data_IF_699246558942
#
_entry.id   IF_699246558942
#
_cell.length_a   1.000
_cell.length_b   1.000
_cell.length_c   1.000
_cell.angle_alpha   90.00
_cell.angle_beta   90.00
_cell.angle_gamma   90.00
#
_symmetry.space_group_name_H-M   'P 1'
#
loop_
_entity.id
_entity.type
_entity.pdbx_description
1 polymer ?
#
# COMPACT_ATOMS: atom_id res chain seq x y z
N UNK A 1 -6.60 -2.13 22.45
CA UNK A 1 -6.26 -0.31 23.21
C UNK A 1 -5.66 0.39 22.02
N UNK A 2 -4.70 -0.31 21.01
CA UNK A 2 -4.23 0.31 20.13
C UNK A 2 -5.45 0.90 19.16
N UNK A 3 -6.48 -0.19 18.31
CA UNK A 3 -7.21 0.63 17.58
C UNK A 3 -7.20 1.79 18.10
N UNK A 4 -8.34 1.91 19.56
CA UNK A 4 -8.86 3.19 20.23
C UNK A 4 -7.64 4.60 19.78
N UNK A 5 -6.73 4.25 19.66
CA UNK A 5 -5.59 5.08 19.76
C UNK A 5 -5.21 5.80 18.38
N UNK A 6 -5.38 4.81 17.51
CA UNK A 6 -5.08 5.24 15.82
C UNK A 6 -6.42 6.08 15.19
N UNK A 7 -7.81 6.05 15.70
CA UNK A 7 -8.83 6.39 15.53
C UNK A 7 -8.61 7.94 14.94
N UNK A 8 -8.00 8.68 16.13
CA UNK A 8 -8.16 10.60 15.63
C UNK A 8 -7.40 10.60 14.83
N UNK A 9 -6.26 10.11 14.07
CA UNK A 9 -5.20 9.62 13.32
C UNK A 9 -6.31 8.97 12.01
N UNK A 10 -6.68 8.42 11.89
CA UNK A 10 -7.70 7.84 11.08
C UNK A 10 -8.98 8.67 10.49
N UNK A 11 -9.62 9.34 11.39
CA UNK A 11 -10.99 10.29 11.37
C UNK A 11 -10.14 11.53 10.50
N UNK A 12 -8.35 11.81 10.93
CA UNK A 12 -8.29 13.12 9.94
C UNK A 12 -7.88 12.82 9.01
N UNK A 13 -7.37 11.79 8.10
CA UNK A 13 -6.96 11.06 6.81
C UNK A 13 -8.08 10.56 6.04
N UNK A 14 -9.13 10.08 6.76
CA UNK A 14 -10.13 9.28 6.35
C UNK A 14 -10.63 10.50 5.02
N UNK A 15 -10.39 12.20 5.15
CA UNK A 15 -11.06 12.99 3.92
C UNK A 15 -9.97 13.25 2.78
N UNK A 16 -9.06 12.61 3.55
CA UNK A 16 -7.94 12.37 2.08
C UNK A 16 -7.80 11.17 1.72
N UNK A 17 -8.38 9.89 2.16
CA UNK A 17 -8.57 9.01 1.15
C UNK A 17 -10.06 8.82 0.85
N UNK A 18 -11.13 9.48 1.28
CA UNK A 18 -12.21 9.51 0.45
C UNK A 18 -11.67 10.26 -0.85
N UNK A 19 -10.98 11.19 -1.03
CA UNK A 19 -10.29 11.70 -2.11
C UNK A 19 -9.44 11.47 -2.83
N UNK A 20 -8.83 9.84 -2.49
CA UNK A 20 -8.26 9.36 -3.70
C UNK A 20 -9.26 8.15 -3.93
N UNK A 21 -9.91 8.23 -4.91
CA UNK A 21 -10.53 7.15 -5.78
C UNK A 21 -9.69 6.08 -5.56
N UNK A 22 -10.55 4.89 -5.28
CA UNK A 22 -10.11 3.41 -5.11
C UNK A 22 -9.01 3.17 -6.67
N UNK A 23 -7.95 2.76 -6.48
CA UNK A 23 -7.29 2.55 -7.19
C UNK A 23 -7.75 1.02 -8.81
N UNK A 24 -8.38 1.27 -9.94
CA UNK A 24 -8.41 0.34 -10.62
C UNK A 24 -7.51 0.33 -11.97
N UNK A 25 -6.60 0.63 -11.68
CA UNK A 25 -5.60 1.15 -12.81
C UNK A 25 -5.84 2.15 -14.12
N UNK A 26 -5.54 3.57 -13.07
CA UNK A 26 -5.80 4.75 -13.66
C UNK A 26 -4.57 5.82 -14.07
N UNK A 27 -3.45 4.82 -13.82
CA UNK A 27 -1.91 5.44 -13.62
C UNK A 27 -1.31 4.45 -13.14
N UNK A 28 0.32 4.41 -13.20
CA UNK A 28 1.27 3.45 -13.02
C UNK A 28 0.84 3.85 -11.24
N UNK A 29 0.90 2.24 -10.86
CA UNK A 29 0.65 1.72 -9.30
C UNK A 29 1.66 2.52 -8.25
N UNK A 30 2.71 2.77 -8.63
CA UNK A 30 3.81 3.41 -7.76
C UNK A 30 3.42 5.17 -7.50
N UNK A 31 3.27 5.75 -8.67
CA UNK A 31 2.65 6.97 -9.13
C UNK A 31 1.37 7.40 -7.79
N UNK A 32 0.53 6.41 -7.90
CA UNK A 32 -0.62 6.47 -7.60
C UNK A 32 -0.37 6.33 -5.52
N UNK A 33 0.34 5.18 -5.24
CA UNK A 33 1.04 4.83 -4.06
C UNK A 33 1.68 5.89 -3.59
N UNK A 34 2.96 6.70 -4.59
CA UNK A 34 3.25 8.24 -3.92
C UNK A 34 2.72 9.18 -3.54
N UNK A 35 1.39 9.52 -4.24
CA UNK A 35 0.57 10.37 -4.03
C UNK A 35 -0.15 9.94 -3.11
N UNK A 36 -0.39 8.57 -2.73
CA UNK A 36 -0.72 8.80 -1.39
C UNK A 36 -0.47 9.27 -0.21
N UNK A 37 1.21 8.17 -0.25
CA UNK A 37 2.10 8.28 1.18
C UNK A 37 2.69 9.43 1.12
N UNK A 38 2.78 10.83 -0.39
CA UNK A 38 2.76 12.22 0.46
C UNK A 38 1.85 13.11 0.94
N UNK A 39 0.51 12.12 0.72
CA UNK A 39 -0.69 12.68 0.97
C UNK A 39 -1.25 12.56 2.82
N UNK A 40 -0.92 11.44 3.13
CA UNK A 40 -1.13 10.31 4.04
C UNK A 40 0.36 11.71 5.08
N UNK A 41 1.30 11.81 5.03
CA UNK A 41 2.51 12.13 5.21
C UNK A 41 2.28 13.83 5.24
N UNK A 42 1.87 14.30 4.51
CA UNK A 42 1.71 15.74 5.03
C UNK A 42 0.62 15.87 5.94
N UNK A 43 -0.75 15.39 5.81
CA UNK A 43 -1.08 15.01 7.43
C UNK A 43 -0.65 14.98 8.48
N UNK A 44 -0.10 14.20 8.75
CA UNK A 44 0.62 13.68 9.59
C UNK A 44 1.67 15.01 10.43
N UNK A 45 2.40 15.22 8.85
CA UNK A 45 3.44 16.57 9.58
C UNK A 45 2.48 17.29 10.34
N UNK A 46 1.27 17.62 9.55
CA UNK A 46 0.48 18.46 10.69
C UNK A 46 0.06 18.32 12.02
N UNK A 47 0.00 17.19 12.08
CA UNK A 47 -0.61 16.53 13.95
C UNK A 47 0.24 16.89 14.42
N UNK A 48 1.63 17.61 14.18
CA UNK A 48 2.39 17.60 15.20
C UNK A 48 1.84 18.10 16.69
N UNK A 49 0.50 18.68 16.63
CA UNK A 49 -0.35 18.95 18.03
C UNK A 49 -0.77 18.15 18.48
N UNK A 50 -1.17 16.95 18.12
CA UNK A 50 -1.53 15.53 18.64
C UNK A 50 -0.22 14.19 19.46
N UNK A 51 0.48 15.38 19.43
CA UNK A 51 2.17 14.87 20.55
C UNK A 51 1.78 14.09 21.57
N UNK A 52 1.72 12.77 21.08
CA UNK A 52 2.30 11.82 22.60
C UNK A 52 1.91 10.18 22.71
N UNK A 53 1.12 10.17 22.64
CA UNK A 53 0.72 8.91 22.81
C UNK A 53 0.28 7.62 21.25
N UNK A 54 -0.26 8.45 20.59
CA UNK A 54 -1.62 7.87 19.79
C UNK A 54 -0.65 7.88 18.15
N UNK A 55 0.16 8.34 17.63
CA UNK A 55 1.30 8.63 16.50
C UNK A 55 1.95 7.08 16.40
N UNK A 56 2.76 6.85 17.52
CA UNK A 56 3.32 5.19 17.59
C UNK A 56 2.42 4.38 17.22
N UNK A 57 1.13 4.32 17.15
CA UNK A 57 0.56 2.75 17.00
C UNK A 57 -0.01 3.17 15.49
N UNK A 58 -0.20 4.16 14.73
CA UNK A 58 0.41 4.63 13.47
C UNK A 58 1.65 4.33 12.95
N UNK A 59 1.81 2.68 12.71
CA UNK A 59 3.02 2.01 12.31
C UNK A 59 3.21 2.38 10.53
N UNK A 60 4.61 1.60 10.09
CA UNK A 60 4.68 0.92 9.45
C UNK A 60 3.71 0.61 8.64
N UNK A 61 3.04 -0.93 9.57
CA UNK A 61 2.18 -1.84 8.75
C UNK A 61 0.65 -1.58 8.44
N UNK A 62 -0.12 -0.86 9.79
CA UNK A 62 -0.63 0.06 9.75
C UNK A 62 -1.09 1.11 8.33
N UNK A 63 0.02 1.62 8.56
CA UNK A 63 0.33 2.72 7.07
C UNK A 63 -0.23 1.48 5.42
N UNK A 64 0.63 0.15 5.75
CA UNK A 64 0.94 -0.57 4.69
C UNK A 64 -0.83 -1.00 4.12
N UNK A 65 -1.72 -1.48 5.49
CA UNK A 65 -2.48 -2.32 5.55
C UNK A 65 -3.62 -1.24 4.74
N UNK A 66 -3.65 -0.06 5.05
CA UNK A 66 -4.42 1.41 4.42
C UNK A 66 -3.95 1.31 3.41
N UNK A 67 -2.78 1.40 2.78
CA UNK A 67 -2.69 1.74 1.49
C UNK A 67 -2.91 -0.02 0.51
N UNK A 68 -3.03 -0.98 0.84
CA UNK A 68 -3.45 -2.49 0.22
C UNK A 68 -4.94 -2.38 0.46
N UNK A 69 -5.70 -1.55 1.35
CA UNK A 69 -7.21 -1.67 1.04
C UNK A 69 -7.33 -0.62 0.19
N UNK A 70 -7.01 0.27 -0.19
CA UNK A 70 -7.50 1.75 -1.42
C UNK A 70 -6.56 1.00 -2.83
N UNK A 71 -5.77 -0.04 -2.78
CA UNK A 71 -5.58 -1.07 -3.66
C UNK A 71 -6.63 -1.75 -4.37
N UNK A 72 -7.58 -1.19 -5.64
CA UNK A 72 -8.81 -1.93 -5.75
C UNK A 72 -8.27 -2.78 -6.81
N UNK A 73 -9.65 -2.90 -7.21
CA UNK A 73 -9.84 -3.90 -8.49
C UNK A 73 -8.89 -5.12 -8.85
N UNK A 74 -8.13 -5.10 -10.25
CA UNK A 74 -7.18 -6.57 -10.49
C UNK A 74 -5.81 -6.79 -9.36
N UNK A 75 -5.52 -5.67 -8.18
CA UNK A 75 -4.38 -5.96 -7.40
C UNK A 75 -4.67 -6.84 -6.71
N UNK A 76 -6.19 -7.01 -6.16
CA UNK A 76 -6.07 -7.59 -5.22
C UNK A 76 -6.43 -9.33 -4.83
N UNK A 77 -5.36 -9.78 -4.26
CA UNK A 77 -4.82 -9.56 -3.08
C UNK A 77 -4.27 -8.97 -3.83
N UNK A 78 -3.23 -7.85 -2.44
CA UNK A 78 -1.64 -7.77 -2.42
C UNK A 78 -1.05 -9.12 -1.97
N UNK A 79 -0.02 -9.17 -2.58
CA UNK A 79 0.68 -10.60 -2.11
C UNK A 79 1.22 -9.73 -0.30
N UNK A 80 1.62 -10.70 0.92
CA UNK A 80 2.34 -10.56 1.94
C UNK A 80 3.54 -10.40 1.59
N UNK A 81 4.28 -10.91 0.27
CA UNK A 81 5.67 -11.06 0.39
C UNK A 81 6.04 -10.39 -1.54
N UNK A 82 7.22 -9.74 -1.44
CA UNK A 82 7.38 -8.79 -2.60
C UNK A 82 8.29 -10.02 -3.70
N UNK A 83 7.65 -10.64 -4.23
CA UNK A 83 8.36 -12.11 -5.21
C UNK A 83 9.33 -11.46 -5.68
N UNK A 84 9.72 -10.11 -6.18
CA UNK A 84 10.92 -9.41 -7.18
C UNK A 84 12.42 -8.89 -5.87
N UNK A 85 11.93 -8.72 -4.77
CA UNK A 85 12.90 -8.49 -3.68
C UNK A 85 13.47 -9.20 -2.62
N UNK A 86 13.51 -10.55 -2.99
CA UNK A 86 14.01 -11.65 -2.47
C UNK A 86 12.80 -12.08 -1.51
N UNK A 87 11.70 -11.98 -1.64
CA UNK A 87 10.57 -12.51 -0.90
C UNK A 87 10.38 -11.81 0.40
N UNK A 88 10.91 -10.89 0.30
CA UNK A 88 10.73 -9.76 1.37
C UNK A 88 9.15 -9.32 2.09
N UNK A 89 8.99 -9.15 3.06
CA UNK A 89 7.33 -8.65 3.83
C UNK A 89 7.10 -7.22 3.35
N UNK A 90 5.84 -7.43 2.72
CA UNK A 90 5.00 -6.31 1.84
C UNK A 90 4.58 -5.14 3.29
N UNK A 91 5.06 -4.79 4.26
CA UNK A 91 4.97 -4.30 5.53
C UNK A 91 5.12 -2.75 5.74
N UNK A 92 5.35 -2.21 4.84
CA UNK A 92 5.80 -0.94 4.89
C UNK A 92 5.29 0.19 3.46
N UNK A 93 4.63 1.22 3.70
CA UNK A 93 5.02 2.03 2.53
C UNK A 93 5.75 1.94 1.21
N UNK A 94 6.98 1.90 1.71
CA UNK A 94 8.45 1.79 0.78
C UNK A 94 8.26 0.18 0.48
N UNK A 95 8.39 -0.69 0.81
CA UNK A 95 8.26 -1.94 0.61
C UNK A 95 7.14 -2.26 -0.52
N UNK A 96 5.77 -1.78 -0.04
CA UNK A 96 4.31 -1.76 -1.18
C UNK A 96 4.53 -1.16 -2.70
N UNK A 97 5.53 0.18 -2.11
CA UNK A 97 5.51 1.12 -3.63
C UNK A 97 6.61 0.33 -4.26
N UNK A 98 8.08 -0.32 -3.64
CA UNK A 98 8.80 -0.75 -4.44
C UNK A 98 8.42 -2.06 -4.67
N UNK A 99 7.56 -3.24 -4.34
CA UNK A 99 7.20 -4.02 -5.14
C UNK A 99 6.21 -3.73 -6.45
N UNK A 100 5.46 -2.71 -6.23
CA UNK A 100 4.51 -2.59 -7.26
C UNK A 100 4.63 -2.21 -8.48
N UNK A 101 6.07 -1.62 -8.43
CA UNK A 101 6.84 -1.32 -9.58
C UNK A 101 7.00 -2.57 -10.49
N UNK A 102 7.17 -3.47 -9.67
CA UNK A 102 7.44 -4.98 -10.61
C UNK A 102 5.99 -5.79 -10.89
N UNK A 103 4.91 -5.03 -10.22
CA UNK A 103 3.47 -5.69 -10.55
C UNK A 103 2.94 -5.23 -11.59
N UNK A 104 3.30 -3.67 -12.34
CA UNK A 104 3.23 -3.34 -13.65
C UNK A 104 3.26 -4.49 -14.95
N UNK A 105 4.35 -5.09 -14.63
CA UNK A 105 4.48 -5.59 -15.75
C UNK A 105 3.47 -7.67 -15.98
N UNK A 106 3.65 -8.16 -14.56
CA UNK A 106 2.55 -9.14 -14.64
C UNK A 106 1.51 -9.03 -15.12
N UNK A 107 0.83 -8.30 -15.31
CA UNK A 107 -0.56 -7.76 -15.64
C UNK A 107 -0.85 -7.15 -17.33
N UNK A 108 0.68 -6.97 -17.66
CA UNK A 108 0.76 -6.45 -19.33
C UNK A 108 1.35 -7.56 -20.12
N UNK A 109 2.21 -8.64 -19.54
CA UNK A 109 2.52 -9.78 -20.31
C UNK A 109 1.13 -10.67 -20.58
N UNK A 110 1.19 -11.17 -21.66
CA UNK A 110 0.30 -12.19 -22.08
C UNK A 110 0.90 -13.31 -21.52
N UNK A 111 0.15 -14.53 -21.12
CA UNK A 111 0.33 -15.50 -20.19
C UNK A 111 1.89 -16.41 -21.36
N UNK A 112 3.19 -15.76 -21.04
CA UNK A 112 3.79 -17.10 -21.21
C UNK A 112 3.47 -18.40 -21.03
N UNK A 113 3.14 -19.21 -22.01
CA UNK A 113 3.22 -20.23 -21.89
C UNK A 113 4.13 -21.21 -21.73
N UNK A 114 4.59 -21.68 -20.95
CA UNK A 114 5.98 -22.46 -20.14
C UNK A 114 6.21 -22.98 -18.87
N UNK A 115 4.94 -23.89 -18.38
CA UNK A 115 5.48 -24.93 -17.44
C UNK A 115 4.71 -26.08 -17.49
N UNK A 116 4.69 -26.79 -18.66
CA UNK A 116 4.13 -28.64 -18.69
C UNK A 116 5.78 -29.26 -18.79
N UNK A 117 6.46 -29.39 -18.11
CA UNK A 117 7.31 -29.89 -17.91
C UNK A 117 7.51 -31.33 -17.62
N UNK A 118 6.62 -32.02 -17.75
CA UNK A 118 5.82 -33.37 -17.00
C UNK A 118 6.12 -34.53 -18.34
N UNK A 119 7.10 -35.17 -18.01
CA UNK A 119 7.85 -36.09 -18.87
C UNK A 119 9.63 -36.52 -18.94
N UNK A 120 9.30 -37.60 -17.71
CA UNK A 120 10.20 -38.71 -17.90
C UNK A 120 9.21 -39.86 -16.98
#
# INVERSE_FOLDING_TARGET
MADARRLPVLTMIAPVLAKTKPYIGQEPPDDYLDRLIQSISFAQGHMTVLKNANAGDFDDVVKCDIFKAQMGGKYLPVPAQDPYNGNANINSPATLRASSSGWVWEVQAPPTSGSTTHRR
#
